data_IF_123289872576
#
_entry.id   IF_123289872576
#
_cell.length_a   1.000
_cell.length_b   1.000
_cell.length_c   1.000
_cell.angle_alpha   90.00
_cell.angle_beta   90.00
_cell.angle_gamma   90.00
#
_symmetry.space_group_name_H-M   'P 1'
#
loop_
_entity.id
_entity.type
_entity.pdbx_description
1 polymer ?
#
# COMPACT_ATOMS: atom_id res chain seq x y z
N UNK A 1 -7.05 -23.27 -6.10
CA UNK A 1 -6.60 -22.40 -5.34
C UNK A 1 -6.51 -22.86 -3.90
N UNK A 2 -6.20 -22.68 -2.91
CA UNK A 2 -6.36 -22.94 -1.31
C UNK A 2 -6.83 -21.71 -0.29
N UNK A 3 -7.64 -22.11 0.79
CA UNK A 3 -8.29 -21.19 1.73
C UNK A 3 -7.09 -19.44 1.45
N UNK A 4 -5.68 -20.27 2.05
CA UNK A 4 -5.12 -18.91 2.36
C UNK A 4 -4.56 -17.96 1.12
N UNK A 5 -4.88 -18.49 0.28
CA UNK A 5 -4.50 -18.25 -1.37
C UNK A 5 -5.75 -16.93 -1.56
N UNK A 6 -6.93 -17.92 -1.56
CA UNK A 6 -8.19 -17.08 -1.35
C UNK A 6 -8.20 -15.80 -0.48
N UNK A 7 -7.70 -15.59 0.67
CA UNK A 7 -7.77 -14.41 1.87
C UNK A 7 -6.71 -13.56 1.48
N UNK A 8 -5.50 -13.77 0.40
CA UNK A 8 -4.36 -12.97 -0.06
C UNK A 8 -5.21 -12.32 -0.86
N UNK A 9 -5.68 -13.24 -1.86
CA UNK A 9 -5.92 -12.39 -2.99
C UNK A 9 -7.18 -10.89 -2.53
N UNK A 10 -8.43 -11.33 -1.51
CA UNK A 10 -9.16 -10.82 -0.95
C UNK A 10 -8.87 -9.58 -0.35
N UNK A 11 -8.11 -9.91 0.68
CA UNK A 11 -7.19 -9.16 1.35
C UNK A 11 -6.62 -7.54 0.12
N UNK A 12 -5.46 -8.44 -0.72
CA UNK A 12 -5.30 -7.62 -1.88
C UNK A 12 -6.22 -6.44 -2.37
N UNK A 13 -6.92 -7.05 -2.99
CA UNK A 13 -8.05 -6.37 -3.59
C UNK A 13 -8.69 -5.49 -2.87
N UNK A 14 -9.33 -5.79 -1.55
CA UNK A 14 -10.32 -4.75 -1.26
C UNK A 14 -8.99 -4.02 -0.26
N UNK A 15 -8.03 -4.18 0.27
CA UNK A 15 -6.87 -2.84 0.55
C UNK A 15 -6.73 -1.90 -0.68
N UNK A 16 -6.11 -2.62 -1.80
CA UNK A 16 -5.96 -2.06 -2.63
C UNK A 16 -6.86 -1.06 -3.40
N UNK A 17 -8.13 -1.73 -3.65
CA UNK A 17 -9.59 -0.72 -4.04
C UNK A 17 -9.73 0.42 -3.00
N UNK A 18 -9.86 0.35 -1.44
CA UNK A 18 -10.25 0.81 -0.78
C UNK A 18 -9.46 2.01 -0.38
N UNK A 19 -8.05 1.76 -0.50
CA UNK A 19 -7.09 2.79 -0.21
C UNK A 19 -6.84 3.27 -2.14
N UNK A 20 -6.93 2.99 -2.80
CA UNK A 20 -7.23 3.38 -4.08
C UNK A 20 -8.19 4.62 -4.40
N UNK A 21 -9.32 4.43 -3.61
CA UNK A 21 -10.52 5.71 -3.62
C UNK A 21 -9.99 6.28 -2.48
N UNK A 22 -9.89 5.89 -1.52
CA UNK A 22 -9.14 6.90 -0.47
C UNK A 22 -8.09 8.21 -0.78
N UNK A 23 -7.41 7.17 -0.79
CA UNK A 23 -6.39 8.36 -1.71
C UNK A 23 -6.56 9.48 -3.15
N UNK A 24 -7.01 8.36 -4.18
CA UNK A 24 -7.48 9.19 -5.42
C UNK A 24 -8.58 10.01 -4.71
N UNK A 25 -9.67 9.95 -3.83
CA UNK A 25 -10.12 11.31 -3.48
C UNK A 25 -10.04 12.59 -3.56
N UNK A 26 -8.49 12.33 -2.47
CA UNK A 26 -7.64 13.29 -1.83
C UNK A 26 -7.29 14.03 -2.70
N UNK A 27 -6.35 13.25 -3.58
CA UNK A 27 -5.32 13.94 -5.08
C UNK A 27 -6.64 14.48 -6.09
N UNK A 28 -7.78 14.29 -6.46
CA UNK A 28 -8.45 14.45 -7.42
C UNK A 28 -9.91 15.66 -6.67
N UNK A 29 -9.22 16.11 -5.13
CA UNK A 29 -10.51 16.39 -4.33
C UNK A 29 -12.33 16.19 -4.84
N UNK A 30 -12.19 14.81 -5.44
CA UNK A 30 -13.39 14.10 -4.43
C UNK A 30 -14.23 14.39 -3.66
N UNK A 31 -15.67 14.76 -3.84
CA UNK A 31 -16.52 15.20 -2.46
C UNK A 31 -15.70 15.77 -1.53
N UNK A 32 -15.55 16.56 -2.14
CA UNK A 32 -14.52 17.62 -0.62
C UNK A 32 -13.64 17.26 0.44
N UNK A 33 -12.55 16.20 -0.37
CA UNK A 33 -11.88 15.31 0.82
C UNK A 33 -10.81 15.94 0.89
N UNK A 34 -10.62 17.06 0.23
CA UNK A 34 -9.41 17.97 0.81
C UNK A 34 -9.17 18.31 2.21
N UNK A 35 -10.23 19.22 2.03
CA UNK A 35 -10.48 20.38 2.84
C UNK A 35 -11.03 19.27 4.54
N UNK A 36 -11.82 18.37 4.28
CA UNK A 36 -11.96 17.02 5.00
C UNK A 36 -10.56 15.97 5.72
N UNK A 37 -9.69 16.09 4.96
CA UNK A 37 -8.59 15.89 5.23
C UNK A 37 -7.65 16.21 5.90
N UNK A 38 -7.74 17.92 5.85
CA UNK A 38 -6.83 18.46 6.71
C UNK A 38 -5.59 19.14 5.90
N UNK A 39 -5.03 19.09 6.97
CA UNK A 39 -2.75 19.26 7.04
C UNK A 39 -2.70 17.67 6.38
N UNK A 40 -2.96 17.26 5.72
CA UNK A 40 -2.27 16.13 4.80
C UNK A 40 -0.98 16.48 4.23
N UNK A 41 0.17 15.66 4.21
CA UNK A 41 1.21 15.55 3.28
C UNK A 41 0.69 14.69 2.00
N UNK A 42 0.66 16.03 1.42
CA UNK A 42 0.63 15.14 -0.42
C UNK A 42 1.64 14.36 -1.11
N UNK A 43 2.77 14.23 -0.93
CA UNK A 43 3.97 13.09 -1.28
C UNK A 43 3.31 11.91 -0.30
N UNK A 44 2.83 11.88 0.62
CA UNK A 44 2.52 10.48 1.51
C UNK A 44 0.93 10.26 0.98
N UNK A 45 0.28 11.08 0.20
CA UNK A 45 -1.08 10.57 -0.53
C UNK A 45 -0.87 10.01 -1.70
N UNK A 46 0.34 10.47 -2.34
CA UNK A 46 0.87 10.03 -3.48
C UNK A 46 1.74 8.58 -3.20
N UNK A 47 2.27 8.60 -2.56
CA UNK A 47 2.81 6.59 -2.08
C UNK A 47 1.89 5.98 -1.83
N UNK A 48 0.72 5.76 -1.28
CA UNK A 48 0.05 5.39 -0.74
C UNK A 48 -1.23 4.98 -1.88
N UNK A 49 -1.34 5.93 -2.96
CA UNK A 49 -2.35 5.79 -4.00
C UNK A 49 -1.36 4.66 -4.90
N UNK A 50 0.00 5.25 -5.43
CA UNK A 50 0.81 4.37 -5.96
C UNK A 50 0.97 2.67 -5.60
N UNK A 51 1.00 3.01 -4.11
CA UNK A 51 0.93 1.21 -3.37
C UNK A 51 -0.44 0.89 -3.53
N UNK A 52 -1.01 1.35 -4.01
CA UNK A 52 -2.72 0.73 -3.71
C UNK A 52 -2.96 0.06 -5.47
N UNK A 53 -2.08 0.90 -6.08
CA UNK A 53 -2.25 0.19 -7.49
C UNK A 53 -1.29 -1.06 -7.50
N UNK A 54 -0.20 -1.22 -6.85
CA UNK A 54 0.68 -2.13 -7.22
C UNK A 54 0.23 -3.55 -6.11
N UNK A 55 -0.53 -3.08 -5.34
CA UNK A 55 -1.52 -4.30 -4.61
C UNK A 55 -2.49 -5.02 -6.01
N UNK A 56 -3.29 -4.45 -6.15
CA UNK A 56 -4.56 -4.40 -7.24
C UNK A 56 -3.64 -5.59 -8.37
N UNK A 57 -2.15 -5.42 -8.50
CA UNK A 57 -1.51 -5.74 -10.11
C UNK A 57 -0.63 -6.83 -9.59
N UNK A 58 -0.99 -7.03 -8.28
CA UNK A 58 0.00 -8.27 -6.96
C UNK A 58 -1.46 -9.40 -7.42
N UNK A 59 -2.94 -8.73 -6.99
CA UNK A 59 -3.71 -9.58 -6.67
C UNK A 59 -3.97 -10.42 -8.17
N UNK A 60 -3.74 -9.36 -9.27
CA UNK A 60 -4.30 -9.84 -10.87
C UNK A 60 -3.36 -10.98 -11.26
N UNK A 61 -2.01 -11.09 -10.97
CA UNK A 61 -0.56 -11.58 -11.21
C UNK A 61 -0.67 -13.21 -10.40
N UNK A 62 -1.26 -12.63 -9.11
CA UNK A 62 -1.61 -14.00 -8.30
C UNK A 62 -2.41 -14.66 -9.09
N UNK A 63 -3.64 -14.66 -9.30
CA UNK A 63 -4.53 -15.16 -10.44
C UNK A 63 -4.18 -16.04 -11.67
N UNK A 64 -3.22 -15.01 -12.33
CA UNK A 64 -2.32 -15.37 -13.44
C UNK A 64 -1.66 -16.57 -13.60
N UNK A 65 -1.23 -17.04 -11.97
CA UNK A 65 -0.16 -17.57 -11.65
C UNK A 65 1.59 -17.47 -11.85
N UNK A 66 1.54 -16.30 -11.89
CA UNK A 66 2.77 -15.34 -12.39
C UNK A 66 3.79 -15.67 -11.64
N UNK A 67 4.79 -16.04 -11.41
CA UNK A 67 6.28 -16.48 -10.60
C UNK A 67 6.71 -14.87 -9.94
N UNK A 68 6.38 -13.69 -10.51
CA UNK A 68 6.67 -12.59 -10.00
C UNK A 68 5.75 -11.81 -9.14
N UNK A 69 4.62 -12.25 -8.69
CA UNK A 69 3.71 -11.56 -8.21
C UNK A 69 4.35 -10.71 -6.26
N UNK A 70 5.43 -11.08 -6.06
CA UNK A 70 5.74 -9.99 -5.10
C UNK A 70 6.54 -9.16 -5.26
N UNK A 71 6.96 -9.31 -5.94
CA UNK A 71 7.81 -7.89 -7.12
C UNK A 71 7.12 -6.95 -6.43
N UNK A 72 6.20 -6.78 -7.26
CA UNK A 72 5.14 -5.77 -6.54
C UNK A 72 5.12 -4.93 -5.45
N UNK A 73 4.52 -5.33 -4.53
CA UNK A 73 4.61 -5.99 -3.00
C UNK A 73 6.05 -5.22 -2.61
N UNK A 74 7.01 -5.86 -3.02
CA UNK A 74 8.42 -4.99 -2.78
C UNK A 74 8.66 -3.40 -3.31
N UNK A 75 8.00 -3.16 -4.26
CA UNK A 75 8.43 -1.90 -4.95
C UNK A 75 7.09 -1.31 -4.10
N UNK A 76 6.26 -1.66 -3.62
CA UNK A 76 5.41 -0.75 -2.77
C UNK A 76 5.60 -0.34 -1.23
N UNK A 77 6.50 -1.64 -1.14
CA UNK A 77 7.26 -1.96 0.33
C UNK A 77 8.40 -0.51 0.85
N UNK A 78 9.23 -0.39 -0.66
CA UNK A 78 9.87 0.33 -0.81
C UNK A 78 9.57 1.84 -0.94
N UNK A 79 8.50 2.13 -1.54
CA UNK A 79 8.23 3.12 -1.90
C UNK A 79 7.35 3.96 -0.77
N UNK A 80 6.50 2.78 0.10
CA UNK A 80 6.57 3.79 1.57
C UNK A 80 7.49 3.83 2.68
N UNK A 81 8.34 3.39 2.55
CA UNK A 81 9.47 3.52 3.78
C UNK A 81 10.27 4.45 3.15
N UNK A 82 10.85 4.43 1.55
CA UNK A 82 11.04 5.95 1.35
C UNK A 82 9.91 7.56 1.76
N UNK A 83 8.85 6.63 1.45
CA UNK A 83 7.95 8.08 1.58
C UNK A 83 7.97 8.33 3.40
N UNK A 84 8.07 7.15 4.03
CA UNK A 84 7.81 7.52 5.29
C UNK A 84 9.05 7.87 6.34
N UNK A 85 10.42 7.64 5.50
CA UNK A 85 11.67 8.75 5.94
C UNK A 85 11.61 9.85 5.28
N UNK A 86 11.13 10.66 4.16
CA UNK A 86 10.50 11.69 4.32
C UNK A 86 10.01 12.44 5.22
N UNK A 87 8.90 11.77 5.45
CA UNK A 87 7.94 12.10 6.17
C UNK A 87 8.45 12.85 7.48
N UNK A 88 9.45 11.86 7.74
CA UNK A 88 9.69 12.08 9.61
C UNK A 88 10.49 13.55 8.94
N UNK A 89 11.46 13.24 8.10
CA UNK A 89 12.37 14.81 8.03
C UNK A 89 11.46 16.05 7.85
N UNK A 90 10.31 15.73 6.89
CA UNK A 90 8.91 16.38 7.03
C UNK A 90 8.41 17.40 8.39
N UNK A 91 8.21 16.19 9.20
CA UNK A 91 7.92 16.82 10.99
C UNK A 91 9.06 16.94 11.14
N UNK A 92 10.61 16.85 11.65
CA UNK A 92 11.58 17.19 11.86
C UNK A 92 11.60 19.11 11.99
N UNK A 93 11.63 19.31 10.83
CA UNK A 93 11.76 20.20 10.24
C UNK A 93 10.64 21.37 10.43
N UNK A 94 9.45 20.98 10.99
CA UNK A 94 8.39 21.54 11.79
C UNK A 94 7.00 21.46 10.58
N UNK A 95 7.08 20.56 9.68
CA UNK A 95 6.34 20.74 9.09
C UNK A 95 4.61 20.17 9.52
N UNK A 96 3.74 20.86 9.27
CA UNK A 96 2.07 20.75 9.32
C UNK A 96 1.67 19.30 8.83
N UNK A 97 1.11 18.31 10.04
CA UNK A 97 0.92 17.68 9.27
C UNK A 97 -0.58 17.37 10.25
N UNK A 98 -1.45 16.32 10.14
CA UNK A 98 -2.94 15.48 10.97
C UNK A 98 -1.89 14.13 11.41
N UNK A 99 -2.39 14.29 12.75
CA UNK A 99 -1.68 12.76 13.57
C UNK A 99 -2.36 11.48 12.97
N UNK A 100 -3.28 11.59 12.17
CA UNK A 100 -3.72 10.50 11.60
C UNK A 100 -2.96 9.82 10.41
N UNK A 101 -1.96 11.31 9.46
CA UNK A 101 -1.43 10.45 8.83
C UNK A 101 -0.25 9.62 9.16
N UNK A 102 0.41 9.58 10.77
CA UNK A 102 1.35 8.86 11.06
C UNK A 102 0.73 7.62 11.10
N UNK A 103 -0.70 7.30 11.82
CA UNK A 103 -1.23 6.21 12.12
C UNK A 103 -1.32 5.46 10.38
N UNK A 104 -1.83 6.30 9.34
CA UNK A 104 -2.10 5.59 8.32
C UNK A 104 -0.67 4.88 7.45
N UNK A 105 0.38 5.56 7.80
CA UNK A 105 1.65 4.97 7.57
C UNK A 105 2.29 4.26 8.22
N UNK A 106 2.39 3.81 9.13
CA UNK A 106 2.45 3.06 10.12
C UNK A 106 1.79 1.74 9.65
N UNK A 107 0.43 1.59 9.94
CA UNK A 107 -0.61 0.73 9.21
C UNK A 107 -0.14 0.09 7.76
N UNK A 108 0.39 0.97 7.04
CA UNK A 108 0.46 0.54 5.48
C UNK A 108 2.09 -0.19 5.36
N UNK A 109 2.47 0.38 6.41
CA UNK A 109 4.13 -0.63 6.43
C UNK A 109 4.06 -1.86 6.78
N UNK A 110 3.24 -2.33 8.00
CA UNK A 110 2.82 -2.91 8.82
C UNK A 110 2.63 -4.47 7.54
N UNK A 111 0.89 -3.92 6.81
CA UNK A 111 0.37 -4.55 6.49
C UNK A 111 0.98 -4.81 5.30
N UNK A 112 1.65 -4.38 4.64
CA UNK A 112 2.08 -4.23 3.11
C UNK A 112 3.39 -5.31 3.72
N UNK A 113 4.16 -5.42 4.77
CA UNK A 113 5.33 -6.11 5.21
C UNK A 113 4.50 -7.33 5.20
N UNK A 114 3.61 -7.66 5.93
CA UNK A 114 2.65 -8.98 6.11
C UNK A 114 2.21 -9.60 4.90
N UNK A 115 1.91 -8.87 3.67
CA UNK A 115 1.79 -9.64 2.70
C UNK A 115 2.72 -9.69 1.68
N UNK A 116 4.09 -8.80 1.48
CA UNK A 116 5.18 -8.99 1.01
C UNK A 116 5.51 -10.86 1.77
N UNK A 117 5.86 -10.79 2.46
CA UNK A 117 6.54 -12.07 3.13
C UNK A 117 5.48 -13.46 3.04
N UNK A 118 4.40 -12.74 2.93
CA UNK A 118 3.53 -13.69 2.72
C UNK A 118 3.09 -14.50 1.82
N UNK A 119 3.51 -13.79 0.61
CA UNK A 119 3.85 -13.73 -1.21
C UNK A 119 4.92 -14.06 -1.10
N UNK A 120 6.09 -14.07 -0.70
CA UNK A 120 7.23 -14.34 -1.20
C UNK A 120 7.73 -15.81 -0.24
N UNK A 121 6.74 -16.08 0.72
CA UNK A 121 6.92 -17.18 1.26
C UNK A 121 6.08 -18.40 -0.01
N UNK A 122 4.40 -18.00 -0.42
CA UNK A 122 4.23 -18.60 -0.80
C UNK A 122 4.96 -18.97 -2.65
N UNK A 123 5.66 -17.71 -2.76
CA UNK A 123 6.74 -17.45 -4.16
C UNK A 123 7.80 -18.93 -4.20
N UNK A 124 8.40 -18.93 -2.87
CA UNK A 124 9.70 -20.15 -2.53
C UNK A 124 9.02 -21.30 -2.07
N UNK A 125 7.82 -21.72 -2.23
CA UNK A 125 7.45 -22.77 -1.50
C UNK A 125 7.12 -23.13 -3.13
N UNK A 126 6.28 -22.74 -4.38
CA UNK A 126 5.79 -23.00 -5.72
C UNK A 126 7.10 -23.16 -6.43
N UNK A 127 8.93 -22.77 -6.30
CA UNK A 127 10.21 -23.29 -6.69
C UNK A 127 10.51 -24.29 -6.47
N UNK A 128 9.85 -24.40 -5.18
CA UNK A 128 10.29 -26.40 -4.72
C UNK A 128 9.55 -27.42 -5.14
N UNK A 129 8.54 -26.67 -5.93
CA UNK A 129 7.56 -28.74 -6.93
C UNK A 129 8.42 -28.39 -8.35
#
# INVERSE_FOLDING_TARGET
>A
MNLTDKILLTVLFLLGALTLMLSGSVIFDLFGMREMEGNYVEFIVWANFISSILYIYTAVDFIRKRQWNWYYLAVSFIILVVASLGFWFYIENGGIHEPKTINAIIFRIIFTGILLISSYIKYKKGLKK
#
